data_IF_086744018405
#
_entry.id   IF_086744018405
#
_cell.length_a   1.000
_cell.length_b   1.000
_cell.length_c   1.000
_cell.angle_alpha   90.00
_cell.angle_beta   90.00
_cell.angle_gamma   90.00
#
_symmetry.space_group_name_H-M   'P 1'
#
loop_
_entity.id
_entity.type
_entity.pdbx_description
1 polymer ?
#
# COMPACT_ATOMS: atom_id res chain seq x y z
N UNK A 1 11.17 8.35 -6.11
CA UNK A 1 10.32 8.93 -6.22
C UNK A 1 10.19 9.58 -4.33
N UNK A 2 10.15 10.55 -4.12
CA UNK A 2 10.02 10.77 -2.29
C UNK A 2 8.60 10.98 -2.59
N UNK A 3 7.51 11.22 -1.38
CA UNK A 3 6.25 12.06 -1.30
C UNK A 3 6.24 12.51 0.07
N UNK A 4 6.38 13.43 -0.24
CA UNK A 4 6.56 14.01 1.30
C UNK A 4 5.61 13.44 2.34
N UNK A 5 6.38 12.95 3.30
CA UNK A 5 5.96 12.24 5.04
C UNK A 5 4.67 12.62 5.32
N UNK A 6 3.96 14.13 4.86
CA UNK A 6 2.83 13.85 5.46
C UNK A 6 1.68 13.90 4.54
N UNK A 7 2.29 13.47 3.30
CA UNK A 7 0.89 12.46 2.33
C UNK A 7 0.69 11.00 2.63
N UNK A 8 1.63 10.61 3.45
CA UNK A 8 1.39 9.12 3.73
C UNK A 8 0.96 9.44 5.36
N UNK A 9 1.71 10.03 6.04
CA UNK A 9 0.88 10.33 6.93
C UNK A 9 -0.86 10.72 7.02
N UNK A 10 -1.03 11.61 6.37
CA UNK A 10 -2.40 11.98 6.01
C UNK A 10 -3.40 10.59 5.56
N UNK A 11 -2.58 9.51 4.49
CA UNK A 11 -2.82 8.69 4.11
C UNK A 11 -3.26 7.16 5.08
N UNK A 12 -1.98 7.28 6.07
CA UNK A 12 -2.27 5.76 7.02
C UNK A 12 -3.62 6.72 8.31
N UNK A 13 -3.56 8.10 8.64
CA UNK A 13 -4.49 8.57 9.33
C UNK A 13 -5.98 8.19 9.21
N UNK A 14 -6.60 8.73 7.75
CA UNK A 14 -8.02 8.36 6.95
C UNK A 14 -7.88 6.50 6.92
N UNK A 15 -7.32 5.60 6.60
CA UNK A 15 -7.33 4.50 6.50
C UNK A 15 -7.31 4.02 8.11
N UNK A 16 -6.54 4.37 8.81
CA UNK A 16 -6.79 4.12 10.48
C UNK A 16 -8.38 4.40 11.37
N UNK A 17 -8.29 5.67 10.78
CA UNK A 17 -9.50 6.21 11.04
C UNK A 17 -10.77 6.06 10.79
N UNK A 18 -10.52 5.18 9.25
CA UNK A 18 -11.81 4.46 8.64
C UNK A 18 -12.33 3.28 9.28
N UNK A 19 -10.46 2.12 9.36
CA UNK A 19 -10.77 0.42 9.94
C UNK A 19 -11.78 0.94 11.59
N UNK A 20 -11.49 2.02 12.26
CA UNK A 20 -11.69 2.44 13.42
C UNK A 20 -13.24 2.36 13.68
N UNK A 21 -13.84 3.19 12.95
CA UNK A 21 -15.25 3.41 12.16
C UNK A 21 -15.65 2.27 11.99
N UNK A 22 -15.51 1.17 11.34
CA UNK A 22 -16.04 -0.01 10.69
C UNK A 22 -16.27 -1.02 11.83
N UNK A 23 -14.89 -1.07 12.52
CA UNK A 23 -14.73 -2.74 13.12
C UNK A 23 -16.01 -2.31 14.78
N UNK A 24 -16.40 -0.81 14.93
CA UNK A 24 -17.28 -0.70 15.78
C UNK A 24 -18.88 -1.42 15.61
N UNK A 25 -19.32 -1.61 14.24
CA UNK A 25 -20.41 -2.59 13.94
C UNK A 25 -20.20 -3.76 13.87
N UNK A 26 -18.81 -4.61 14.49
CA UNK A 26 -18.45 -6.00 14.77
C UNK A 26 -19.67 -6.36 15.58
N UNK A 27 -20.37 -7.36 15.16
CA UNK A 27 -21.15 -8.24 16.11
C UNK A 27 -19.98 -8.50 17.71
N UNK A 28 -20.81 -8.67 18.79
CA UNK A 28 -20.23 -9.40 19.94
C UNK A 28 -20.96 -10.49 19.73
N UNK A 29 -19.65 -11.57 19.86
CA UNK A 29 -19.75 -13.33 20.53
C UNK A 29 -20.25 -13.20 21.73
N UNK A 30 -21.27 -14.12 21.72
CA UNK A 30 -21.48 -14.35 22.91
C UNK A 30 -20.35 -15.47 23.79
N UNK A 31 -19.83 -15.24 25.15
CA UNK A 31 -18.88 -16.20 25.90
C UNK A 31 -17.31 -15.70 25.28
N UNK A 32 -16.94 -14.53 24.60
CA UNK A 32 -15.82 -14.57 24.09
C UNK A 32 -15.21 -13.85 24.99
N UNK A 33 -14.84 -13.31 25.12
CA UNK A 33 -14.00 -11.94 26.03
C UNK A 33 -13.30 -10.69 25.34
N UNK A 34 -12.95 -11.31 24.20
CA UNK A 34 -12.16 -10.40 23.14
C UNK A 34 -12.98 -10.71 21.74
N UNK A 35 -13.53 -9.41 21.34
CA UNK A 35 -14.33 -9.24 20.35
C UNK A 35 -13.62 -8.76 19.40
N UNK A 36 -14.18 -9.50 17.80
CA UNK A 36 -13.74 -9.53 16.81
C UNK A 36 -12.95 -8.03 16.27
N UNK A 37 -13.16 -7.27 17.01
CA UNK A 37 -12.85 -5.57 16.25
C UNK A 37 -11.42 -5.63 17.45
N UNK A 38 -11.11 -6.27 18.07
CA UNK A 38 -9.31 -5.45 18.52
C UNK A 38 -8.09 -5.71 17.84
N UNK A 39 -8.23 -6.96 16.91
CA UNK A 39 -6.73 -6.92 16.40
C UNK A 39 -6.99 -5.89 15.01
N UNK A 40 -7.89 -5.41 14.00
CA UNK A 40 -8.10 -4.45 13.39
C UNK A 40 -8.11 -3.22 13.72
N UNK A 41 -8.91 -3.08 15.27
CA UNK A 41 -8.63 -1.32 15.79
C UNK A 41 -7.39 -1.40 16.66
N UNK A 42 -6.29 -2.30 17.09
CA UNK A 42 -5.29 -2.29 17.66
C UNK A 42 -4.61 -1.77 16.50
N UNK A 43 -4.53 -2.79 15.30
CA UNK A 43 -3.35 -2.14 14.19
C UNK A 43 -3.94 -0.45 13.55
N UNK A 44 -5.16 -0.44 13.50
CA UNK A 44 -5.75 1.03 13.01
C UNK A 44 -5.22 2.48 13.70
N UNK A 45 -5.19 1.89 15.60
CA UNK A 45 -5.03 3.07 16.75
C UNK A 45 -3.24 2.78 16.43
N UNK A 46 -2.53 2.24 15.55
CA UNK A 46 -1.10 2.12 15.13
C UNK A 46 -0.68 2.73 13.89
N UNK A 47 -1.43 2.86 13.18
CA UNK A 47 -1.61 3.44 11.77
C UNK A 47 -2.14 4.71 12.17
N UNK A 48 -2.83 5.35 12.74
CA UNK A 48 -3.25 6.84 13.18
C UNK A 48 -2.27 7.74 13.81
N UNK A 49 -1.34 6.97 15.00
CA UNK A 49 -0.31 6.82 15.79
C UNK A 49 0.81 7.58 14.37
N UNK A 50 1.22 6.31 13.78
CA UNK A 50 2.66 6.40 13.00
C UNK A 50 2.05 7.49 11.85
N UNK A 51 0.89 7.79 11.38
CA UNK A 51 0.00 8.59 10.67
C UNK A 51 0.36 10.17 11.22
N UNK A 52 -0.25 9.84 12.25
CA UNK A 52 -0.01 11.74 12.82
C UNK A 52 1.18 11.80 12.64
N UNK A 53 2.05 10.76 13.17
CA UNK A 53 3.83 11.17 12.89
C UNK A 53 4.48 11.78 12.35
N UNK A 54 4.24 10.96 11.23
CA UNK A 54 4.38 11.68 9.98
C UNK A 54 3.90 12.85 8.91
N UNK A 55 2.64 13.38 9.19
CA UNK A 55 1.87 14.28 9.09
C UNK A 55 2.70 15.23 9.44
N UNK A 56 2.48 15.44 11.16
CA UNK A 56 3.63 16.60 11.61
C UNK A 56 4.25 16.84 11.43
N UNK A 57 5.70 15.88 11.12
CA UNK A 57 7.08 15.64 10.54
C UNK A 57 6.60 16.12 8.58
N UNK A 58 6.43 15.55 8.29
CA UNK A 58 6.04 16.14 6.64
C UNK A 58 5.56 17.65 6.84
N UNK A 59 4.70 18.03 7.60
CA UNK A 59 3.73 19.72 7.62
C UNK A 59 5.02 20.49 7.85
N UNK A 60 6.06 20.16 9.21
CA UNK A 60 7.41 20.95 9.43
C UNK A 60 8.01 21.31 8.58
N UNK A 61 8.49 20.10 7.87
CA UNK A 61 8.95 20.56 6.43
C UNK A 61 8.73 21.25 4.85
N UNK A 62 7.20 21.37 5.26
CA UNK A 62 6.58 21.64 3.84
C UNK A 62 7.17 22.41 3.22
N UNK A 63 8.12 23.67 3.89
CA UNK A 63 8.51 25.10 3.40
C UNK A 63 9.65 24.75 2.34
N UNK A 64 10.83 23.63 3.17
CA UNK A 64 11.69 23.42 2.53
C UNK A 64 11.88 21.83 1.58
N UNK A 65 10.97 21.63 1.89
CA UNK A 65 10.68 20.19 1.06
C UNK A 65 9.62 20.05 0.29
N UNK A 66 9.86 19.94 -1.41
CA UNK A 66 8.53 20.08 -2.80
C UNK A 66 7.66 18.73 -1.63
N UNK A 67 6.37 18.72 -2.20
CA UNK A 67 5.47 17.47 -1.40
C UNK A 67 5.62 16.13 -2.62
N UNK A 68 6.44 16.15 -3.34
CA UNK A 68 6.56 15.06 -4.48
C UNK A 68 7.98 15.33 -5.27
N UNK A 69 8.79 14.74 -5.02
CA UNK A 69 10.03 14.58 -5.42
C UNK A 69 10.18 13.38 -6.72
N UNK A 70 9.77 13.57 -7.77
CA UNK A 70 10.40 12.56 -8.52
C UNK A 70 11.51 12.26 -8.51
N UNK A 71 11.81 10.86 -8.37
CA UNK A 71 13.37 10.08 -8.54
C UNK A 71 13.28 10.26 -9.70
N UNK A 72 15.42 10.33 -10.10
CA UNK A 72 15.97 10.21 -11.27
C UNK A 72 15.11 9.07 -12.08
N UNK A 73 14.87 8.18 -11.45
CA UNK A 73 14.22 6.56 -12.30
C UNK A 73 13.26 6.77 -13.21
N UNK A 74 12.50 7.61 -13.02
CA UNK A 74 11.61 8.55 -13.42
C UNK A 74 11.82 8.96 -15.18
N UNK A 75 13.18 9.30 -15.05
CA UNK A 75 13.90 9.26 -16.66
C UNK A 75 14.33 8.47 -17.42
N UNK A 76 14.70 6.90 -16.58
CA UNK A 76 14.75 5.67 -17.12
C UNK A 76 14.05 5.10 -17.55
N UNK A 77 14.17 5.43 -19.09
CA UNK A 77 13.08 4.29 -19.88
C UNK A 77 12.82 2.64 -19.59
N UNK A 78 14.27 2.39 -19.00
CA UNK A 78 14.46 1.02 -18.32
C UNK A 78 13.22 0.50 -17.21
N UNK A 79 13.60 1.95 -16.13
CA UNK A 79 12.74 1.81 -15.01
C UNK A 79 11.24 1.51 -14.69
N UNK A 80 10.64 2.88 -15.79
CA UNK A 80 9.56 2.98 -16.58
C UNK A 80 9.02 1.61 -16.77
N UNK A 81 9.85 0.92 -17.23
CA UNK A 81 9.17 -0.40 -18.58
C UNK A 81 9.01 -1.46 -17.15
N UNK A 82 10.11 -1.88 -16.14
CA UNK A 82 9.61 -2.34 -14.95
C UNK A 82 8.48 -2.46 -14.36
N UNK A 83 8.13 -0.76 -14.15
CA UNK A 83 6.97 -0.70 -13.66
C UNK A 83 5.77 -1.29 -14.12
N UNK A 84 5.49 -0.67 -15.24
CA UNK A 84 4.85 -1.00 -16.05
C UNK A 84 4.37 -2.46 -16.13
N UNK A 85 5.85 -3.46 -16.22
CA UNK A 85 5.65 -4.92 -16.66
C UNK A 85 5.28 -5.32 -15.06
N UNK A 86 5.54 -4.36 -14.06
CA UNK A 86 5.13 -5.26 -13.19
C UNK A 86 3.93 -5.35 -12.61
N UNK A 87 3.42 -3.59 -13.00
CA UNK A 87 1.74 -4.07 -12.96
C UNK A 87 0.92 -4.90 -13.43
N UNK A 88 1.31 -4.83 -15.37
CA UNK A 88 1.02 -5.51 -16.22
C UNK A 88 1.06 -7.11 -15.61
N UNK A 89 2.06 -7.20 -15.30
CA UNK A 89 1.90 -8.81 -14.57
C UNK A 89 0.93 -9.50 -13.78
N UNK A 90 0.22 -8.31 -12.88
CA UNK A 90 -0.32 -8.63 -12.05
C UNK A 90 -2.05 -8.54 -12.35
N UNK A 91 -1.77 -7.94 -13.22
CA UNK A 91 -3.20 -7.53 -13.88
C UNK A 91 -3.16 -8.55 -14.93
N UNK A 92 -2.23 -9.49 -15.57
CA UNK A 92 -2.37 -10.44 -16.56
C UNK A 92 -2.67 -11.87 -15.57
N UNK A 93 -1.93 -11.69 -14.29
CA UNK A 93 -1.94 -12.86 -13.50
C UNK A 93 -4.01 -13.36 -13.37
N UNK A 94 -4.60 -12.01 -12.51
CA UNK A 94 -5.91 -11.97 -12.16
C UNK A 94 -6.14 -12.24 -13.40
N UNK A 95 -6.59 -11.98 -14.26
CA UNK A 95 -7.39 -12.00 -15.81
C UNK A 95 -7.23 -13.72 -16.59
N UNK A 96 -5.86 -13.76 -16.14
CA UNK A 96 -5.31 -15.37 -17.03
C UNK A 96 -5.14 -16.64 -16.26
N UNK A 97 -4.73 -15.84 -15.28
CA UNK A 97 -4.12 -17.49 -14.00
C UNK A 97 -5.61 -18.51 -13.89
N UNK A 98 -6.61 -18.18 -13.80
CA UNK A 98 -7.78 -19.37 -14.05
C UNK A 98 -7.73 -20.22 -14.75
N UNK A 99 -7.26 -19.22 -15.88
CA UNK A 99 -7.66 -20.11 -17.43
C UNK A 99 -6.44 -21.22 -17.86
N UNK A 100 -5.12 -20.56 -17.66
CA UNK A 100 -4.18 -21.17 -18.11
C UNK A 100 -3.05 -22.00 -16.69
N UNK A 101 -3.71 -21.83 -16.08
CA UNK A 101 -3.50 -22.39 -14.66
C UNK A 101 -1.96 -21.58 -14.29
N UNK A 102 -1.53 -21.85 -12.88
CA UNK A 102 -0.49 -21.04 -12.32
C UNK A 102 0.80 -21.38 -13.01
N UNK A 103 1.14 -22.59 -13.36
CA UNK A 103 2.64 -22.62 -14.20
C UNK A 103 2.58 -22.44 -15.72
N UNK A 104 1.58 -22.02 -16.12
CA UNK A 104 1.92 -21.36 -16.98
C UNK A 104 1.78 -19.97 -17.62
N UNK A 105 1.22 -19.30 -15.92
CA UNK A 105 1.33 -18.27 -16.09
C UNK A 105 2.65 -17.48 -15.18
N UNK A 106 3.08 -18.20 -14.01
CA UNK A 106 3.58 -17.83 -13.42
C UNK A 106 5.64 -17.35 -14.41
N UNK A 107 5.50 -18.64 -14.93
CA UNK A 107 6.68 -19.07 -15.69
C UNK A 107 7.21 -17.38 -16.49
N UNK A 108 5.97 -17.30 -17.29
CA UNK A 108 6.66 -16.09 -18.58
C UNK A 108 6.80 -14.65 -17.81
N UNK A 109 5.59 -14.62 -16.72
CA UNK A 109 5.70 -13.83 -16.07
C UNK A 109 7.09 -13.37 -15.28
N UNK A 110 7.63 -14.49 -14.38
CA UNK A 110 9.06 -14.32 -13.69
C UNK A 110 10.05 -14.09 -14.98
N UNK A 111 10.17 -14.83 -16.27
CA UNK A 111 11.20 -15.05 -16.85
C UNK A 111 11.59 -13.11 -17.51
N UNK A 112 9.92 -12.62 -17.83
CA UNK A 112 9.76 -11.18 -18.33
C UNK A 112 10.72 -10.05 -17.07
N UNK A 113 9.88 -10.24 -16.39
CA UNK A 113 10.71 -9.17 -14.67
C UNK A 113 12.14 -9.56 -14.58
N UNK A 114 12.40 -10.89 -14.63
CA UNK A 114 14.09 -11.02 -14.16
C UNK A 114 14.84 -10.16 -15.20
N UNK A 115 14.54 -10.11 -17.16
CA UNK A 115 15.04 -9.35 -18.11
C UNK A 115 15.06 -7.83 -17.48
N UNK A 116 14.02 -7.51 -16.97
CA UNK A 116 13.83 -6.41 -16.64
C UNK A 116 14.02 -5.54 -15.77
N UNK A 117 14.06 -5.66 -14.48
CA UNK A 117 14.69 -5.80 -13.38
C UNK A 117 15.73 -6.12 -13.80
#
# INVERSE_FOLDING_TARGET
MKLNDAVFGLLLLVLGGVVLFIVRDYPSIPGQQVGPDLFPGLIAVGLCIGGCILLVRGWRVRATVPWLQMGDWVRSPRHVLALVLLIGSVLFYILVSQQLGFLLTAVPILAILFRVL
#
